data_IF_825521410165
#
_entry.id   IF_825521410165
#
_cell.length_a   1.000
_cell.length_b   1.000
_cell.length_c   1.000
_cell.angle_alpha   90.00
_cell.angle_beta   90.00
_cell.angle_gamma   90.00
#
_symmetry.space_group_name_H-M   'P 1'
#
loop_
_entity.id
_entity.type
_entity.pdbx_description
1 polymer ?
#
# COMPACT_ATOMS: atom_id res chain seq x y z
N UNK A 1 -18.76 -32.07 -11.47
CA UNK A 1 -17.76 -31.63 -9.91
C UNK A 1 -17.36 -30.57 -10.88
N UNK A 2 -18.00 -29.37 -10.64
CA UNK A 2 -17.45 -28.28 -11.25
C UNK A 2 -16.18 -27.21 -10.43
N UNK A 3 -15.48 -26.81 -11.04
CA UNK A 3 -14.46 -25.80 -10.34
C UNK A 3 -14.81 -24.99 -9.20
N UNK A 4 -15.36 -25.09 -8.40
CA UNK A 4 -15.37 -24.06 -7.79
C UNK A 4 -13.85 -23.55 -6.81
N UNK A 5 -13.54 -22.72 -8.00
CA UNK A 5 -12.13 -21.91 -8.51
C UNK A 5 -12.99 -20.68 -7.19
N UNK A 6 -12.28 -20.45 -6.31
CA UNK A 6 -13.52 -19.20 -4.98
C UNK A 6 -12.70 -18.01 -6.15
N UNK A 7 -13.64 -17.15 -6.63
CA UNK A 7 -12.43 -16.31 -7.29
C UNK A 7 -11.90 -15.03 -6.02
N UNK A 8 -10.55 -15.03 -6.20
CA UNK A 8 -9.77 -14.65 -5.45
C UNK A 8 -10.04 -13.70 -4.78
N UNK A 9 -10.20 -13.31 -3.15
CA UNK A 9 -10.81 -12.13 -2.68
C UNK A 9 -9.96 -10.87 -2.42
N UNK A 10 -9.06 -10.54 -2.72
CA UNK A 10 -7.74 -9.26 -2.51
C UNK A 10 -7.82 -8.71 -3.86
N UNK A 11 -8.78 -7.51 -3.98
CA UNK A 11 -8.22 -6.23 -4.73
C UNK A 11 -7.14 -5.07 -3.99
N UNK A 12 -5.88 -5.39 -4.64
CA UNK A 12 -4.82 -4.75 -3.85
C UNK A 12 -4.58 -3.18 -3.94
N UNK A 13 -4.23 -2.59 -3.14
CA UNK A 13 -4.49 -0.99 -3.39
C UNK A 13 -3.09 -0.94 -3.20
N UNK A 14 -2.24 -0.95 -4.06
CA UNK A 14 -0.69 -0.46 -4.88
C UNK A 14 -0.17 0.78 -4.74
N UNK A 15 0.90 1.02 -4.86
CA UNK A 15 1.91 1.89 -5.24
C UNK A 15 3.07 2.36 -5.13
N UNK A 16 4.36 3.07 -5.46
CA UNK A 16 5.37 3.13 -4.98
C UNK A 16 5.31 3.76 -3.86
N UNK A 17 6.24 3.59 -2.68
CA UNK A 17 5.76 4.22 -1.49
C UNK A 17 5.89 6.08 -1.44
N UNK A 18 4.93 6.62 -1.03
CA UNK A 18 4.91 7.77 -0.63
C UNK A 18 4.28 8.69 -2.54
N UNK A 19 4.03 7.78 -2.82
CA UNK A 19 2.77 8.08 -4.18
C UNK A 19 1.18 8.19 -3.98
N UNK A 20 0.80 7.98 -2.44
CA UNK A 20 -0.47 8.62 -2.28
C UNK A 20 -1.57 7.20 -2.11
N UNK A 21 -0.70 6.39 -1.59
CA UNK A 21 -1.73 5.39 -0.74
C UNK A 21 -2.34 5.69 0.01
N UNK A 22 -2.06 6.34 1.06
CA UNK A 22 -3.20 7.17 1.98
C UNK A 22 -4.52 7.41 1.79
N UNK A 23 -4.14 8.49 0.40
CA UNK A 23 -5.66 9.25 0.29
C UNK A 23 -6.27 7.88 -0.77
N UNK A 24 -5.85 7.14 -1.34
CA UNK A 24 -6.33 6.12 -2.46
C UNK A 24 -7.10 5.24 -1.18
N UNK A 25 -6.99 4.94 0.32
CA UNK A 25 -7.02 3.89 1.20
C UNK A 25 -8.14 4.37 1.71
N UNK A 26 -8.41 5.53 1.77
CA UNK A 26 -9.35 6.84 2.89
C UNK A 26 -10.25 7.48 1.85
N UNK A 27 -10.14 7.37 -0.03
CA UNK A 27 -11.09 7.19 -0.47
C UNK A 27 -12.25 6.06 -0.77
N UNK A 28 -11.18 4.54 -1.00
CA UNK A 28 -11.86 3.53 -1.70
C UNK A 28 -12.61 3.50 -0.10
N UNK A 29 -12.12 3.34 1.40
CA UNK A 29 -13.06 3.17 2.53
C UNK A 29 -14.27 4.21 2.45
N UNK A 30 -14.27 5.31 2.36
CA UNK A 30 -15.27 6.35 2.07
C UNK A 30 -16.53 5.96 1.11
N UNK A 31 -15.98 5.31 0.07
CA UNK A 31 -16.82 5.13 -1.16
C UNK A 31 -18.09 3.50 -0.61
N UNK A 32 -17.32 2.69 0.50
CA UNK A 32 -17.70 1.43 1.02
C UNK A 32 -18.34 1.35 1.98
N UNK A 33 -17.96 2.01 2.97
CA UNK A 33 -18.69 2.13 4.49
C UNK A 33 -19.16 3.26 4.24
N UNK A 34 -18.89 4.24 3.53
CA UNK A 34 -19.73 5.87 3.29
C UNK A 34 -19.64 6.51 4.87
N UNK A 35 -19.41 5.80 6.27
CA UNK A 35 -18.86 6.83 7.46
C UNK A 35 -17.34 6.20 7.89
N UNK A 36 -16.50 6.90 8.06
CA UNK A 36 -14.98 6.58 8.61
C UNK A 36 -14.82 6.81 10.26
N UNK A 37 -15.16 6.31 10.78
CA UNK A 37 -15.20 6.70 12.35
C UNK A 37 -13.95 6.93 13.16
N UNK A 38 -12.86 6.37 12.11
CA UNK A 38 -11.52 6.88 12.78
C UNK A 38 -10.23 6.30 11.46
N UNK A 39 -9.10 6.98 11.93
CA UNK A 39 -8.22 6.17 11.05
C UNK A 39 -7.79 4.53 11.26
N UNK A 40 -8.43 4.22 12.54
CA UNK A 40 -8.32 3.20 12.81
C UNK A 40 -8.53 2.35 11.87
N UNK A 41 -10.10 2.63 11.68
CA UNK A 41 -11.02 1.58 11.37
C UNK A 41 -10.69 1.76 9.75
N UNK A 42 -10.06 2.17 8.98
CA UNK A 42 -9.83 2.49 7.70
C UNK A 42 -8.72 1.17 7.67
N UNK A 43 -7.48 1.25 8.67
CA UNK A 43 -6.76 0.40 8.90
C UNK A 43 -7.03 -0.99 9.10
N UNK A 44 -8.04 -1.21 9.78
CA UNK A 44 -8.31 -2.48 10.08
C UNK A 44 -9.28 -2.82 8.97
N UNK A 45 -9.58 -2.53 7.94
CA UNK A 45 -10.60 -2.76 6.63
C UNK A 45 -9.77 -2.68 5.52
N UNK A 46 -8.52 -2.12 5.72
CA UNK A 46 -7.67 -1.75 4.48
C UNK A 46 -6.44 -1.99 5.24
N UNK A 47 -6.00 -2.94 5.48
CA UNK A 47 -4.50 -3.05 6.34
C UNK A 47 -3.22 -3.29 5.04
N UNK A 48 -1.95 -3.05 5.79
CA UNK A 48 -0.67 -2.56 5.00
C UNK A 48 -0.30 -3.91 5.41
N UNK A 49 -0.27 -4.67 4.05
CA UNK A 49 0.52 -5.73 4.34
C UNK A 49 2.17 -5.90 4.62
N UNK A 50 2.38 -4.62 3.55
CA UNK A 50 4.21 -4.53 3.92
C UNK A 50 4.12 -3.99 5.57
N UNK A 51 3.83 -3.38 6.18
CA UNK A 51 3.84 -3.07 7.69
C UNK A 51 3.62 -4.06 8.41
N UNK A 52 2.51 -4.40 8.27
CA UNK A 52 1.60 -5.37 9.40
C UNK A 52 2.02 -6.84 9.22
N UNK A 53 3.10 -7.29 8.12
CA UNK A 53 3.53 -8.29 7.62
C UNK A 53 1.96 -9.09 7.06
N UNK A 54 1.85 -10.02 5.88
CA UNK A 54 1.20 -10.67 5.33
C UNK A 54 0.42 -12.17 6.42
N UNK A 55 -1.06 -11.35 6.60
CA UNK A 55 -1.95 -12.39 7.51
C UNK A 55 -3.08 -13.08 6.65
N UNK A 56 -2.96 -13.78 6.20
CA UNK A 56 -3.98 -14.65 5.03
C UNK A 56 -5.32 -14.97 5.89
N UNK A 57 -4.90 -15.59 6.72
CA UNK A 57 -6.37 -15.81 7.67
C UNK A 57 -6.78 -14.98 8.14
N UNK A 58 -6.47 -14.07 8.61
CA UNK A 58 -7.39 -12.11 8.97
C UNK A 58 -7.93 -11.80 8.44
N UNK A 59 -7.26 -11.81 7.26
CA UNK A 59 -8.08 -11.34 5.75
C UNK A 59 -9.36 -12.16 5.47
N UNK A 60 -9.21 -13.13 5.08
CA UNK A 60 -10.03 -13.73 5.05
C UNK A 60 -11.05 -13.82 5.78
N UNK A 61 -10.90 -14.77 7.15
CA UNK A 61 -11.88 -14.53 8.29
C UNK A 61 -13.12 -12.89 8.40
N UNK A 62 -12.26 -12.27 8.72
CA UNK A 62 -12.62 -10.34 8.51
C UNK A 62 -13.22 -10.52 6.87
N UNK A 63 -13.56 -11.40 5.91
CA UNK A 63 -14.10 -10.79 4.54
C UNK A 63 -13.26 -9.47 4.66
N UNK A 64 -11.97 -9.17 4.16
CA UNK A 64 -11.44 -8.28 4.23
C UNK A 64 -11.12 -8.21 2.51
N UNK A 65 -11.83 -7.60 1.72
CA UNK A 65 -11.95 -7.15 0.06
C UNK A 65 -10.54 -6.69 -0.19
N UNK A 66 -10.24 -5.79 0.86
CA UNK A 66 -8.99 -4.71 -0.26
C UNK A 66 -8.22 -4.57 1.27
N UNK A 67 -6.87 -4.54 0.40
CA UNK A 67 -5.50 -4.65 1.34
C UNK A 67 -4.08 -3.59 0.68
N UNK A 68 -3.42 -2.91 1.42
CA UNK A 68 -2.36 -2.19 0.74
C UNK A 68 -1.30 -2.80 1.04
N UNK A 69 -0.46 -2.56 -0.19
CA UNK A 69 0.92 -3.12 -0.34
C UNK A 69 1.63 -2.13 -1.51
N UNK A 70 3.17 -2.25 -1.01
CA UNK A 70 4.54 -1.83 -1.46
C UNK A 70 4.86 -3.27 -2.48
N UNK A 71 4.97 -4.29 -2.79
CA UNK A 71 5.47 -5.07 -3.18
C UNK A 71 5.07 -5.21 -4.85
N UNK A 72 6.12 -5.18 -5.32
CA UNK A 72 6.18 -5.33 -7.14
C UNK A 72 5.71 -6.70 -7.32
N UNK A 73 4.50 -7.08 -8.01
CA UNK A 73 3.57 -7.99 -8.82
C UNK A 73 4.81 -9.20 -9.49
N UNK A 74 4.63 -10.15 -8.45
CA UNK A 74 6.00 -11.07 -8.76
C UNK A 74 5.96 -12.70 -7.85
N UNK A 75 6.51 -13.74 -8.42
CA UNK A 75 6.26 -14.98 -7.63
C UNK A 75 6.39 -14.69 -6.07
N UNK A 76 7.04 -13.96 -5.10
CA UNK A 76 7.77 -13.52 -4.15
C UNK A 76 6.56 -12.38 -3.23
N UNK A 77 5.45 -12.02 -4.31
CA UNK A 77 4.33 -11.48 -3.83
C UNK A 77 3.82 -12.10 -2.71
N UNK A 78 3.56 -11.94 -1.42
CA UNK A 78 2.92 -12.08 -0.92
C UNK A 78 1.04 -12.06 -0.71
N UNK A 79 0.41 -13.25 -0.88
CA UNK A 79 -1.01 -12.94 -0.96
C UNK A 79 -1.06 -12.95 -2.45
N UNK A 80 -0.21 -13.51 -3.37
CA UNK A 80 0.01 -13.30 -4.75
C UNK A 80 -1.83 -14.31 -5.08
N UNK A 81 -1.66 -15.79 -4.72
CA UNK A 81 -2.66 -16.36 -5.20
C UNK A 81 -4.28 -16.17 -4.72
N UNK A 82 -4.12 -14.73 -3.85
CA UNK A 82 -5.42 -14.76 -3.73
C UNK A 82 -6.11 -13.29 -4.25
N UNK A 83 -5.03 -12.74 -5.07
CA UNK A 83 -5.43 -11.34 -5.66
C UNK A 83 -6.25 -11.39 -7.05
N UNK A 84 -7.18 -10.66 -6.57
CA UNK A 84 -8.75 -10.31 -7.24
C UNK A 84 -8.24 -9.34 -8.44
N UNK A 85 -7.05 -8.20 -7.94
CA UNK A 85 -7.27 -7.76 -8.84
C UNK A 85 -6.29 -5.92 -8.19
N UNK A 86 -5.68 -5.07 -8.43
CA UNK A 86 -5.24 -4.01 -8.21
C UNK A 86 -6.03 -2.86 -8.52
N UNK A 87 -5.79 -1.47 -7.54
CA UNK A 87 -6.09 -0.08 -8.01
C UNK A 87 -4.23 0.88 -7.84
N UNK A 88 -3.63 0.49 -8.74
CA UNK A 88 -2.45 0.88 -8.97
C UNK A 88 -2.16 2.66 -9.03
N UNK A 89 -1.85 3.39 -8.09
CA UNK A 89 -1.46 5.05 -8.21
C UNK A 89 -0.31 4.80 -8.35
N UNK A 90 -0.17 5.34 -9.87
CA UNK A 90 1.49 6.13 -10.69
C UNK A 90 1.03 7.92 -9.89
N UNK A 91 2.62 8.32 -9.35
CA UNK A 91 2.82 9.70 -9.44
C UNK A 91 4.01 10.30 -10.34
N UNK A 92 4.31 11.38 -10.27
CA UNK A 92 5.23 11.95 -10.86
C UNK A 92 6.68 11.60 -10.13
N UNK A 93 8.18 10.96 -9.99
CA UNK A 93 8.89 10.75 -9.55
C UNK A 93 9.59 11.47 -8.95
N UNK A 94 9.13 12.91 -9.51
CA UNK A 94 9.90 14.28 -8.75
C UNK A 94 9.01 14.43 -7.71
N UNK A 95 7.93 14.61 -7.50
CA UNK A 95 6.71 14.45 -6.40
C UNK A 95 6.87 13.45 -5.53
N UNK A 96 7.47 12.06 -5.96
CA UNK A 96 7.46 11.13 -5.21
C UNK A 96 8.94 11.33 -3.88
N UNK A 97 9.63 11.67 -4.92
CA UNK A 97 11.25 11.91 -4.11
C UNK A 97 10.98 13.21 -3.34
N UNK A 98 10.75 14.32 -3.38
CA UNK A 98 10.41 15.42 -2.68
C UNK A 98 9.39 15.01 -1.46
N UNK A 99 8.20 13.95 -1.70
CA UNK A 99 7.29 13.07 -0.08
C UNK A 99 7.99 12.47 0.22
N UNK A 100 9.00 11.40 -0.40
CA UNK A 100 9.93 11.08 0.43
C UNK A 100 11.31 11.49 1.37
N UNK A 101 11.76 12.37 0.80
CA UNK A 101 12.45 13.40 1.26
C UNK A 101 12.10 14.06 2.62
N UNK A 102 10.85 14.47 2.68
CA UNK A 102 10.06 15.00 3.75
C UNK A 102 9.79 14.05 4.89
N UNK A 103 8.86 13.11 4.07
CA UNK A 103 8.66 11.74 5.14
C UNK A 103 10.15 11.62 6.01
N UNK A 104 11.20 11.83 5.44
CA UNK A 104 12.50 11.07 6.17
C UNK A 104 12.79 12.63 7.60
N UNK A 105 12.58 13.78 6.95
CA UNK A 105 12.97 14.95 7.64
C UNK A 105 12.22 14.64 8.95
N UNK A 106 10.15 14.12 8.92
CA UNK A 106 9.52 14.21 9.34
C UNK A 106 10.12 12.97 10.91
N UNK A 107 10.49 11.86 10.44
CA UNK A 107 10.38 10.85 11.37
C UNK A 107 11.76 10.61 11.87
N UNK A 108 13.04 10.93 11.05
CA UNK A 108 14.48 10.49 11.64
C UNK A 108 14.99 11.59 11.05
N UNK A 109 14.69 12.88 11.65
CA UNK A 109 15.59 14.35 11.42
C UNK A 109 17.05 13.92 11.45
N UNK A 110 17.42 13.41 12.79
CA UNK A 110 18.97 13.18 12.89
C UNK A 110 19.56 12.42 12.07
N UNK A 111 18.52 11.54 11.15
CA UNK A 111 19.69 10.55 10.10
C UNK A 111 19.03 10.93 8.32
N UNK A 112 18.64 11.92 8.88
CA UNK A 112 18.62 12.64 7.31
C UNK A 112 19.81 13.49 6.45
N UNK A 113 19.90 13.47 5.46
CA UNK A 113 20.78 14.00 4.92
C UNK A 113 20.38 14.94 4.04
N UNK A 114 21.93 15.91 3.69
CA UNK A 114 21.40 17.16 2.86
C UNK A 114 20.40 16.65 1.38
N UNK A 115 19.50 17.63 0.79
CA UNK A 115 18.50 17.22 -0.29
C UNK A 115 19.60 16.63 -1.42
N UNK A 116 20.88 17.36 -1.62
CA UNK A 116 21.47 17.04 -3.14
C UNK A 116 22.26 15.29 -3.05
N UNK A 117 22.43 15.07 -1.63
CA UNK A 117 22.79 13.62 -1.62
C UNK A 117 21.78 12.71 -1.69
N UNK A 118 20.57 13.46 -1.26
CA UNK A 118 19.54 12.51 -1.54
C UNK A 118 18.82 12.35 -2.26
N UNK A 119 18.89 13.48 -3.38
CA UNK A 119 18.86 13.24 -5.05
C UNK A 119 19.85 12.09 -5.71
N UNK A 120 20.87 12.63 -5.55
CA UNK A 120 21.75 11.58 -6.18
C UNK A 120 21.56 10.13 -5.89
N UNK A 121 21.44 9.78 -4.59
CA UNK A 121 20.94 8.48 -4.05
C UNK A 121 19.70 7.85 -4.47
N UNK A 122 18.66 8.83 -4.87
CA UNK A 122 17.47 8.33 -5.40
C UNK A 122 17.42 8.07 -7.23
N UNK A 123 18.47 8.57 -7.67
CA UNK A 123 18.27 8.85 -9.17
C UNK A 123 19.42 7.35 -9.84
N UNK A 124 20.29 7.24 -8.74
CA UNK A 124 20.96 6.53 -8.97
C UNK A 124 20.77 4.57 -8.50
N UNK A 125 20.04 4.59 -7.37
CA UNK A 125 18.84 2.96 -7.16
C UNK A 125 17.77 2.92 -7.46
N UNK A 126 18.04 3.07 -8.91
CA UNK A 126 17.03 2.52 -9.77
C UNK A 126 17.98 2.74 -11.44
#
# INVERSE_FOLDING_TARGET
MGDDAANPPIVWLASYPKSGNTWLRFSVAALIEGDLPSSRFVQERMPDIHESGFKPFLLLEQNIAFAKTHFMFSDSMPGRGLTAGFIYVIRNPIDVLASNYNYILRNAPKATQPLELYVDRYLKNY
#
